data_IF_598207155307
#
_entry.id   IF_598207155307
#
_cell.length_a   1.000
_cell.length_b   1.000
_cell.length_c   1.000
_cell.angle_alpha   90.00
_cell.angle_beta   90.00
_cell.angle_gamma   90.00
#
_symmetry.space_group_name_H-M   'P 1'
#
loop_
_entity.id
_entity.type
_entity.pdbx_description
1 polymer ?
#
# COMPACT_ATOMS: atom_id res chain seq x y z
N UNK A 1 -16.90 -43.10 -68.65
CA UNK A 1 -16.85 -43.01 -69.82
C UNK A 1 -15.89 -41.41 -69.54
N UNK A 2 -15.09 -41.10 -70.44
CA UNK A 2 -14.52 -39.32 -70.78
C UNK A 2 -15.65 -38.63 -71.47
N UNK A 3 -15.66 -37.55 -71.37
CA UNK A 3 -16.59 -36.81 -72.14
C UNK A 3 -15.75 -35.07 -72.51
N UNK A 4 -15.18 -35.24 -73.31
CA UNK A 4 -14.47 -34.16 -73.63
C UNK A 4 -12.77 -34.47 -74.07
N UNK A 5 -11.81 -33.28 -74.46
CA UNK A 5 -11.22 -33.65 -75.28
C UNK A 5 -9.50 -33.87 -74.25
N UNK A 6 -8.59 -34.54 -74.70
CA UNK A 6 -6.94 -34.64 -74.00
C UNK A 6 -7.58 -34.95 -72.59
N UNK A 7 -8.38 -36.10 -72.19
CA UNK A 7 -8.66 -36.79 -70.95
C UNK A 7 -7.98 -38.14 -71.06
N UNK A 8 -7.19 -38.19 -69.56
CA UNK A 8 -6.23 -39.22 -69.54
C UNK A 8 -6.91 -39.90 -67.78
N UNK A 9 -7.29 -41.26 -67.73
CA UNK A 9 -8.21 -42.10 -67.21
C UNK A 9 -9.42 -42.29 -67.15
N UNK A 10 -10.28 -41.92 -65.88
CA UNK A 10 -12.13 -42.12 -66.19
C UNK A 10 -12.66 -41.45 -65.66
N UNK A 11 -14.27 -41.65 -66.24
CA UNK A 11 -14.96 -40.61 -65.39
C UNK A 11 -14.92 -39.17 -65.58
N UNK A 12 -14.31 -38.73 -66.21
CA UNK A 12 -13.73 -37.60 -66.45
C UNK A 12 -14.60 -36.74 -67.47
N UNK A 13 -15.32 -35.09 -67.03
CA UNK A 13 -16.36 -34.50 -67.61
C UNK A 13 -15.14 -33.06 -67.86
N UNK A 14 -15.23 -32.51 -69.32
CA UNK A 14 -14.40 -31.42 -69.89
C UNK A 14 -12.80 -31.78 -70.49
N UNK A 15 -12.17 -30.98 -70.25
CA UNK A 15 -10.91 -30.96 -71.10
C UNK A 15 -9.47 -30.95 -69.98
N UNK A 16 -8.79 -31.79 -71.23
CA UNK A 16 -7.24 -32.17 -70.47
C UNK A 16 -7.54 -32.48 -68.32
N UNK A 17 -7.57 -33.35 -68.64
CA UNK A 17 -8.36 -34.27 -67.21
C UNK A 17 -7.18 -34.85 -66.94
N UNK A 18 -6.28 -35.31 -66.07
CA UNK A 18 -5.54 -36.36 -65.74
C UNK A 18 -5.83 -37.17 -64.55
N UNK A 19 -6.20 -38.38 -64.54
CA UNK A 19 -7.10 -39.39 -63.17
C UNK A 19 -8.36 -39.45 -63.49
N UNK A 20 -8.95 -39.24 -62.23
CA UNK A 20 -10.34 -39.63 -62.39
C UNK A 20 -11.39 -39.19 -61.81
N UNK A 21 -12.81 -39.20 -62.08
CA UNK A 21 -14.23 -38.55 -61.31
C UNK A 21 -13.86 -37.08 -61.35
N UNK A 22 -12.98 -36.13 -62.14
CA UNK A 22 -12.77 -34.93 -62.65
C UNK A 22 -14.27 -34.23 -63.50
N UNK A 23 -14.85 -32.97 -63.31
CA UNK A 23 -15.68 -31.76 -63.55
C UNK A 23 -14.59 -30.72 -64.00
N UNK A 24 -15.02 -30.25 -64.98
CA UNK A 24 -14.11 -28.90 -65.73
C UNK A 24 -12.47 -28.94 -66.45
N UNK A 25 -11.82 -27.94 -66.15
CA UNK A 25 -10.50 -28.13 -67.04
C UNK A 25 -9.09 -28.43 -66.48
N UNK A 26 -8.19 -29.19 -67.10
CA UNK A 26 -6.80 -29.03 -66.83
C UNK A 26 -6.46 -29.60 -65.23
N UNK A 27 -7.35 -30.74 -64.89
CA UNK A 27 -7.55 -30.68 -63.32
C UNK A 27 -6.27 -32.56 -63.37
N UNK A 28 -5.64 -32.52 -62.53
CA UNK A 28 -4.45 -33.39 -62.07
C UNK A 28 -4.96 -34.27 -60.72
N UNK A 29 -5.20 -35.48 -60.83
CA UNK A 29 -5.82 -36.01 -59.81
C UNK A 29 -7.06 -36.52 -60.15
N UNK A 30 -7.91 -36.62 -58.55
CA UNK A 30 -9.26 -37.13 -58.47
C UNK A 30 -10.52 -36.43 -57.95
N UNK A 31 -11.51 -36.72 -58.40
CA UNK A 31 -13.10 -36.13 -57.67
C UNK A 31 -13.05 -34.40 -57.51
N UNK A 32 -12.42 -33.90 -58.27
CA UNK A 32 -11.98 -32.48 -58.64
C UNK A 32 -13.11 -31.72 -59.38
N UNK A 33 -14.04 -30.34 -59.09
CA UNK A 33 -14.94 -29.65 -59.92
C UNK A 33 -14.29 -28.35 -60.15
N UNK A 34 -14.02 -28.53 -60.87
CA UNK A 34 -13.45 -27.10 -61.86
C UNK A 34 -12.64 -26.84 -62.47
N UNK A 35 -11.45 -25.76 -62.39
CA UNK A 35 -10.21 -26.00 -62.96
C UNK A 35 -8.94 -26.14 -62.62
N UNK A 36 -8.01 -26.36 -63.45
CA UNK A 36 -6.43 -25.95 -63.03
C UNK A 36 -6.25 -27.19 -61.40
N UNK A 37 -6.81 -27.44 -61.21
CA UNK A 37 -6.60 -28.17 -59.56
C UNK A 37 -5.64 -29.30 -59.83
N UNK A 38 -4.51 -29.63 -58.82
CA UNK A 38 -3.82 -30.68 -58.68
C UNK A 38 -3.92 -31.60 -57.59
N UNK A 39 -4.27 -32.41 -56.78
CA UNK A 39 -4.80 -33.24 -56.31
C UNK A 39 -5.98 -33.95 -56.13
N UNK A 40 -6.48 -34.01 -55.22
CA UNK A 40 -8.06 -34.72 -55.56
C UNK A 40 -8.94 -34.22 -54.02
N UNK A 41 -10.59 -33.99 -54.67
CA UNK A 41 -11.74 -33.62 -53.58
C UNK A 41 -11.62 -31.92 -53.63
N UNK A 42 -10.94 -31.57 -54.81
CA UNK A 42 -10.83 -29.59 -54.62
C UNK A 42 -12.01 -29.47 -55.39
N UNK A 43 -12.64 -28.48 -54.74
CA UNK A 43 -13.86 -27.19 -55.39
C UNK A 43 -13.47 -26.31 -55.63
N UNK A 44 -13.57 -25.86 -57.10
CA UNK A 44 -13.12 -24.48 -57.42
C UNK A 44 -11.52 -24.19 -58.41
N UNK A 45 -11.14 -23.64 -58.26
CA UNK A 45 -9.83 -23.13 -59.30
C UNK A 45 -8.20 -23.09 -58.27
N UNK A 46 -7.31 -23.92 -59.40
CA UNK A 46 -5.92 -23.58 -58.74
C UNK A 46 -5.86 -23.93 -57.62
N UNK A 47 -6.31 -24.75 -57.17
CA UNK A 47 -6.15 -25.65 -55.74
C UNK A 47 -4.64 -26.47 -56.11
N UNK A 48 -3.60 -26.77 -55.13
CA UNK A 48 -2.76 -28.02 -54.81
C UNK A 48 -3.35 -28.48 -53.38
N UNK A 49 -3.43 -30.08 -53.56
CA UNK A 49 -3.40 -30.60 -52.45
C UNK A 49 -4.96 -31.28 -52.04
N UNK A 50 -5.51 -31.54 -51.42
CA UNK A 50 -6.92 -32.44 -51.04
C UNK A 50 -7.81 -31.51 -50.08
N UNK A 51 -8.88 -32.05 -50.74
CA UNK A 51 -10.20 -31.20 -50.00
C UNK A 51 -10.36 -29.82 -50.04
N UNK A 52 -9.94 -28.99 -50.59
CA UNK A 52 -9.51 -27.51 -50.68
C UNK A 52 -10.94 -27.19 -51.33
N UNK A 53 -11.65 -26.05 -50.84
CA UNK A 53 -12.61 -25.27 -51.24
C UNK A 53 -12.58 -23.71 -51.51
N UNK A 54 -12.33 -23.04 -52.91
CA UNK A 54 -12.07 -22.34 -53.75
C UNK A 54 -11.18 -21.81 -54.45
N UNK A 55 -10.34 -20.56 -54.16
CA UNK A 55 -9.21 -20.51 -54.89
C UNK A 55 -7.74 -20.48 -54.70
N UNK A 56 -6.99 -20.91 -55.39
CA UNK A 56 -5.76 -20.77 -55.14
C UNK A 56 -5.02 -21.62 -54.36
N UNK A 57 -5.69 -22.69 -53.77
CA UNK A 57 -5.12 -22.86 -51.98
C UNK A 57 -4.02 -23.80 -52.12
N UNK A 58 -2.94 -24.07 -51.69
CA UNK A 58 -1.88 -25.09 -51.20
C UNK A 58 -1.88 -25.30 -50.02
N UNK A 59 -2.01 -27.12 -50.14
CA UNK A 59 -2.26 -27.93 -48.91
C UNK A 59 -3.50 -28.31 -48.86
N UNK A 60 -4.04 -29.15 -47.51
CA UNK A 60 -5.27 -29.36 -47.62
C UNK A 60 -6.20 -29.03 -46.86
N UNK A 61 -7.52 -29.25 -46.97
CA UNK A 61 -8.44 -28.84 -46.47
C UNK A 61 -8.94 -27.30 -45.56
N UNK A 62 -8.22 -26.37 -47.29
CA UNK A 62 -8.85 -25.10 -47.33
C UNK A 62 -9.87 -24.57 -47.51
N UNK A 63 -10.65 -24.39 -47.03
CA UNK A 63 -12.35 -23.57 -47.39
C UNK A 63 -11.72 -21.81 -47.45
N UNK A 64 -11.70 -21.17 -48.75
CA UNK A 64 -11.52 -19.97 -49.03
C UNK A 64 -10.67 -19.86 -49.98
N UNK A 65 -9.78 -18.64 -50.23
CA UNK A 65 -8.65 -18.47 -51.25
C UNK A 65 -7.34 -18.35 -50.45
N UNK A 66 -6.43 -18.12 -51.50
CA UNK A 66 -5.07 -18.07 -51.17
C UNK A 66 -4.47 -18.77 -49.98
N UNK A 67 -5.01 -19.64 -49.55
CA UNK A 67 -4.47 -20.44 -48.11
C UNK A 67 -2.83 -21.14 -48.27
N UNK A 68 -2.47 -21.63 -48.12
CA UNK A 68 -1.17 -21.71 -47.84
C UNK A 68 -1.05 -23.00 -46.21
N UNK A 69 -0.84 -24.02 -46.39
CA UNK A 69 -0.94 -24.76 -45.11
C UNK A 69 -2.30 -25.96 -44.89
N UNK A 70 -2.87 -26.06 -44.11
CA UNK A 70 -3.85 -26.91 -43.81
C UNK A 70 -5.40 -26.24 -43.12
N UNK A 71 -6.43 -26.92 -43.19
CA UNK A 71 -7.20 -26.52 -42.36
C UNK A 71 -7.70 -25.16 -42.24
N UNK A 72 -7.07 -24.45 -43.15
CA UNK A 72 -7.64 -22.60 -43.03
C UNK A 72 -8.90 -22.55 -43.19
N UNK A 73 -9.73 -21.32 -42.94
CA UNK A 73 -11.24 -20.80 -43.02
C UNK A 73 -11.04 -19.55 -43.60
N UNK A 74 -11.19 -19.27 -44.68
CA UNK A 74 -11.09 -17.88 -44.90
C UNK A 74 -10.09 -17.50 -46.11
N UNK A 75 -9.23 -16.29 -45.96
CA UNK A 75 -8.67 -15.81 -47.48
C UNK A 75 -6.99 -15.61 -46.62
N UNK A 76 -5.70 -15.81 -47.38
CA UNK A 76 -4.72 -15.15 -47.29
C UNK A 76 -3.70 -16.00 -46.25
N UNK A 77 -4.09 -16.94 -45.74
CA UNK A 77 -4.07 -17.54 -44.50
C UNK A 77 -2.68 -18.52 -44.75
N UNK A 78 -1.77 -18.44 -44.13
CA UNK A 78 -0.47 -19.03 -44.29
C UNK A 78 -0.08 -20.30 -42.72
N UNK A 79 0.01 -21.33 -42.60
CA UNK A 79 -0.17 -21.79 -41.34
C UNK A 79 -0.95 -23.07 -41.54
N UNK A 80 -1.90 -23.06 -40.19
CA UNK A 80 -2.56 -24.13 -39.53
C UNK A 80 -3.94 -23.99 -39.28
N UNK A 81 -5.01 -24.34 -39.31
CA UNK A 81 -6.16 -24.01 -38.26
C UNK A 81 -7.19 -22.48 -38.23
N UNK A 82 -6.13 -21.76 -38.94
CA UNK A 82 -6.57 -20.14 -39.12
C UNK A 82 -8.45 -19.90 -39.79
N UNK A 83 -9.12 -19.58 -38.49
CA UNK A 83 -9.71 -19.03 -39.31
C UNK A 83 -10.03 -17.55 -39.14
N UNK A 84 -10.20 -17.05 -40.35
CA UNK A 84 -10.36 -15.57 -40.76
C UNK A 84 -9.20 -15.31 -41.91
N UNK A 85 -8.77 -14.10 -41.98
CA UNK A 85 -7.99 -14.16 -43.16
C UNK A 85 -6.73 -13.05 -42.59
N UNK A 86 -5.63 -13.65 -43.47
CA UNK A 86 -4.49 -12.67 -43.65
C UNK A 86 -3.50 -13.49 -42.18
N UNK A 87 -3.70 -14.23 -41.64
CA UNK A 87 -3.00 -14.88 -40.55
C UNK A 87 -2.07 -15.74 -41.22
N UNK A 88 -0.79 -15.72 -40.22
CA UNK A 88 0.27 -16.06 -40.18
C UNK A 88 0.64 -17.09 -38.91
N UNK A 89 0.63 -18.22 -38.75
CA UNK A 89 0.76 -19.36 -37.77
C UNK A 89 -0.12 -20.02 -37.44
N UNK A 90 -0.64 -20.66 -36.22
CA UNK A 90 -1.42 -21.50 -36.21
C UNK A 90 -2.47 -21.31 -35.66
N UNK A 91 -3.37 -21.72 -35.53
CA UNK A 91 -4.55 -21.86 -34.64
C UNK A 91 -5.57 -20.49 -34.16
N UNK A 92 -4.83 -19.38 -35.29
CA UNK A 92 -5.90 -18.16 -35.15
C UNK A 92 -7.12 -17.70 -35.03
N UNK A 93 -8.05 -16.77 -34.30
CA UNK A 93 -9.24 -16.39 -34.63
C UNK A 93 -9.43 -15.37 -35.56
N UNK A 94 -10.23 -15.02 -36.49
CA UNK A 94 -10.66 -13.45 -36.60
C UNK A 94 -8.66 -13.04 -37.50
N UNK A 95 -8.65 -12.08 -38.08
CA UNK A 95 -7.88 -11.26 -39.41
C UNK A 95 -6.58 -10.77 -38.44
N UNK A 96 -5.65 -11.26 -39.61
CA UNK A 96 -4.18 -10.35 -39.52
C UNK A 96 -3.35 -10.41 -37.93
N UNK A 97 -3.40 -11.59 -37.51
CA UNK A 97 -2.71 -12.49 -36.89
C UNK A 97 -0.99 -12.85 -37.54
N UNK A 98 0.06 -12.71 -36.80
CA UNK A 98 1.18 -13.31 -36.82
C UNK A 98 1.75 -13.72 -35.54
N UNK A 99 1.90 -15.46 -35.79
CA UNK A 99 1.93 -15.78 -34.56
C UNK A 99 0.59 -17.03 -33.80
N UNK A 100 1.01 -17.82 -33.25
CA UNK A 100 0.13 -18.90 -32.79
C UNK A 100 -0.71 -18.07 -31.60
N UNK A 101 -2.17 -19.26 -31.96
CA UNK A 101 -3.51 -19.28 -30.81
C UNK A 101 -4.03 -17.93 -30.33
N UNK A 102 -3.83 -16.69 -31.13
CA UNK A 102 -5.15 -15.89 -31.03
C UNK A 102 -5.95 -15.73 -30.94
N UNK A 103 -6.86 -15.16 -30.30
CA UNK A 103 -8.21 -14.80 -30.41
C UNK A 103 -8.64 -13.66 -30.79
N UNK A 104 -8.90 -13.22 -31.76
CA UNK A 104 -9.43 -11.68 -31.77
C UNK A 104 -8.45 -11.13 -33.19
N UNK A 105 -8.15 -9.98 -33.44
CA UNK A 105 -7.30 -9.83 -34.74
C UNK A 105 -5.90 -8.77 -34.56
N UNK A 106 -5.63 -8.81 -35.52
CA UNK A 106 -3.98 -7.74 -35.26
C UNK A 106 -3.10 -7.65 -34.23
N UNK A 107 -3.24 -8.97 -33.69
CA UNK A 107 -2.31 -9.61 -32.87
C UNK A 107 -0.28 -10.16 -33.31
N UNK A 108 0.70 -9.45 -33.13
CA UNK A 108 1.81 -10.19 -33.50
C UNK A 108 2.33 -11.06 -32.06
N UNK A 109 2.89 -12.03 -32.13
CA UNK A 109 3.03 -13.16 -31.02
C UNK A 109 1.90 -14.02 -30.56
N UNK A 110 1.94 -14.70 -29.74
CA UNK A 110 1.52 -15.52 -29.21
C UNK A 110 0.24 -15.60 -28.15
N UNK A 111 -0.78 -16.47 -28.21
CA UNK A 111 -1.70 -16.70 -26.77
C UNK A 111 -2.65 -15.41 -26.17
N UNK A 112 -2.31 -14.72 -27.66
CA UNK A 112 -3.75 -13.40 -27.12
C UNK A 112 -4.61 -13.33 -27.25
N UNK A 113 -5.46 -13.03 -26.34
CA UNK A 113 -7.10 -12.53 -26.39
C UNK A 113 -7.14 -11.22 -26.88
N UNK A 114 -7.51 -10.70 -27.84
CA UNK A 114 -8.29 -9.44 -28.12
C UNK A 114 -7.83 -9.04 -29.34
N UNK A 115 -7.19 -7.86 -29.32
CA UNK A 115 -6.50 -7.47 -30.71
C UNK A 115 -5.85 -6.21 -30.96
N UNK A 116 -4.66 -6.39 -31.59
CA UNK A 116 -3.72 -5.48 -31.94
C UNK A 116 -2.66 -5.39 -30.49
N UNK A 117 -2.45 -6.79 -30.17
CA UNK A 117 -1.55 -7.02 -29.24
C UNK A 117 0.08 -7.43 -29.78
N UNK A 118 0.95 -6.84 -29.27
CA UNK A 118 2.47 -7.67 -29.21
C UNK A 118 3.24 -7.60 -28.21
N UNK A 119 3.08 -9.39 -28.54
CA UNK A 119 3.81 -9.99 -27.59
C UNK A 119 2.94 -11.07 -27.68
N UNK A 120 3.08 -11.70 -25.81
CA UNK A 120 2.51 -12.72 -25.59
C UNK A 120 1.11 -13.03 -24.28
N UNK A 121 0.65 -13.58 -24.44
CA UNK A 121 -0.17 -13.60 -23.15
C UNK A 121 -1.11 -12.73 -22.68
N UNK A 122 -1.09 -11.54 -23.68
CA UNK A 122 -2.21 -10.70 -23.43
C UNK A 122 -3.72 -10.61 -23.63
N UNK A 123 -4.18 -9.99 -22.69
CA UNK A 123 -5.78 -10.20 -22.64
C UNK A 123 -6.70 -8.65 -22.65
N UNK A 124 -6.88 -8.42 -24.05
CA UNK A 124 -7.55 -7.17 -24.23
C UNK A 124 -7.11 -6.60 -25.52
N UNK A 125 -6.64 -4.97 -25.02
CA UNK A 125 -6.35 -4.54 -26.58
C UNK A 125 -5.17 -3.55 -26.79
N UNK A 126 -4.27 -3.55 -27.58
CA UNK A 126 -2.96 -2.42 -27.79
C UNK A 126 -2.37 -2.79 -27.37
N UNK A 127 -2.08 -3.99 -26.19
CA UNK A 127 -1.00 -3.98 -25.15
C UNK A 127 0.11 -4.31 -25.72
N UNK A 128 1.40 -3.90 -25.31
CA UNK A 128 2.86 -4.44 -25.86
C UNK A 128 4.12 -4.87 -24.57
N UNK A 129 4.28 -6.56 -25.14
CA UNK A 129 5.07 -7.10 -24.14
C UNK A 129 3.78 -8.20 -23.55
N UNK A 130 3.97 -8.92 -22.27
CA UNK A 130 4.03 -10.14 -21.88
C UNK A 130 3.20 -10.21 -20.73
N UNK A 131 2.13 -10.93 -21.07
CA UNK A 131 1.00 -11.42 -19.73
C UNK A 131 0.40 -10.24 -19.20
N UNK A 132 0.05 -8.57 -20.39
CA UNK A 132 -1.16 -7.41 -19.80
C UNK A 132 -2.45 -7.69 -19.81
N UNK A 133 -3.01 -7.63 -18.85
CA UNK A 133 -4.65 -7.59 -18.78
C UNK A 133 -5.20 -6.00 -18.93
N UNK A 134 -5.67 -5.76 -20.05
CA UNK A 134 -6.46 -4.11 -20.00
C UNK A 134 -6.07 -3.75 -21.39
N UNK A 135 -5.65 -2.32 -21.58
CA UNK A 135 -6.08 -1.15 -22.52
C UNK A 135 -4.47 -1.06 -22.69
N UNK A 136 -3.52 -0.95 -23.75
CA UNK A 136 -2.46 0.51 -23.89
C UNK A 136 -1.63 0.17 -23.17
N UNK A 137 -1.65 -1.07 -22.28
CA UNK A 137 0.02 -1.21 -21.24
C UNK A 137 1.06 -1.57 -22.16
N UNK A 138 2.09 -0.97 -22.09
CA UNK A 138 3.59 -1.20 -22.53
C UNK A 138 4.16 -1.55 -21.62
N UNK A 139 4.97 -2.94 -21.43
CA UNK A 139 5.57 -3.72 -20.26
C UNK A 139 4.93 -5.16 -19.84
N UNK A 140 5.50 -5.35 -18.97
CA UNK A 140 5.01 -6.78 -18.76
C UNK A 140 4.30 -6.95 -17.39
N UNK A 141 2.97 -7.74 -17.56
CA UNK A 141 2.48 -8.05 -16.37
C UNK A 141 1.33 -7.06 -15.52
N UNK A 142 0.90 -6.22 -16.01
CA UNK A 142 0.21 -5.24 -15.75
C UNK A 142 -1.40 -5.44 -15.92
N UNK A 143 -1.94 -4.69 -15.33
CA UNK A 143 -3.44 -5.09 -14.93
C UNK A 143 -3.57 -3.12 -15.32
N UNK A 144 -4.46 -2.98 -16.41
CA UNK A 144 -4.65 -1.46 -16.28
C UNK A 144 -5.21 -0.89 -17.56
N UNK A 145 -5.28 0.36 -17.86
CA UNK A 145 -5.09 0.84 -18.74
C UNK A 145 -3.47 2.36 -19.42
N UNK A 146 -3.33 2.16 -19.87
CA UNK A 146 -2.31 3.07 -20.03
C UNK A 146 -0.89 2.74 -19.73
N UNK A 147 -0.70 1.74 -18.98
CA UNK A 147 0.36 1.78 -18.10
C UNK A 147 1.75 1.79 -19.55
N UNK A 148 2.95 2.04 -18.63
CA UNK A 148 4.32 1.86 -19.03
C UNK A 148 5.30 1.60 -17.36
N UNK A 149 6.04 0.08 -18.28
CA UNK A 149 6.78 -0.33 -17.00
C UNK A 149 6.09 -1.65 -16.53
N UNK A 150 6.70 -2.17 -15.63
CA UNK A 150 6.38 -3.84 -15.56
C UNK A 150 6.06 -4.25 -13.96
N UNK A 151 4.36 -4.84 -13.69
CA UNK A 151 4.25 -5.34 -12.68
C UNK A 151 3.01 -4.41 -12.23
N UNK A 152 2.69 -3.26 -12.91
CA UNK A 152 1.88 -2.28 -12.52
C UNK A 152 0.13 -2.43 -12.26
N UNK A 153 -0.36 -2.24 -11.61
CA UNK A 153 -1.92 -1.90 -11.46
C UNK A 153 -2.94 -0.47 -11.40
N UNK A 154 -3.19 -0.49 -12.85
CA UNK A 154 -4.22 0.74 -12.30
C UNK A 154 -4.60 1.66 -13.65
N UNK A 155 -4.51 2.96 -13.82
CA UNK A 155 -4.60 3.87 -15.08
C UNK A 155 -3.34 4.93 -14.96
N UNK A 156 -2.88 4.83 -16.10
CA UNK A 156 -1.52 5.08 -16.66
C UNK A 156 -1.77 6.60 -16.64
N UNK A 157 -0.98 6.85 -16.44
CA UNK A 157 -0.74 9.19 -16.87
C UNK A 157 -1.89 9.78 -14.92
N UNK A 158 -2.46 8.51 -14.40
CA UNK A 158 -3.03 8.96 -13.08
C UNK A 158 -1.91 8.33 -11.88
N UNK A 159 -0.62 7.97 -12.32
CA UNK A 159 0.22 7.89 -11.22
C UNK A 159 1.64 8.38 -11.61
N UNK A 160 2.09 9.11 -11.02
CA UNK A 160 3.45 9.24 -11.22
C UNK A 160 4.86 8.09 -10.03
N UNK A 161 5.59 8.19 -10.53
CA UNK A 161 6.81 7.02 -9.83
C UNK A 161 6.38 5.44 -10.40
N UNK A 162 7.14 4.93 -9.18
CA UNK A 162 7.05 2.95 -9.63
C UNK A 162 6.94 2.56 -8.62
N UNK A 163 6.06 1.14 -8.75
CA UNK A 163 5.71 0.28 -7.64
C UNK A 163 3.91 0.61 -6.99
N UNK A 164 3.25 1.70 -7.63
CA UNK A 164 2.58 2.22 -6.85
C UNK A 164 1.42 1.39 -7.25
N UNK A 165 0.37 1.12 -6.49
CA UNK A 165 -1.10 0.11 -6.57
C UNK A 165 -2.01 0.85 -6.51
N UNK A 166 -3.13 1.52 -7.28
CA UNK A 166 -4.15 2.16 -7.08
C UNK A 166 -3.85 3.11 -8.41
N UNK A 167 -4.53 4.41 -8.23
CA UNK A 167 -4.76 5.55 -8.82
C UNK A 167 -4.20 6.79 -8.31
N UNK A 168 -3.93 7.78 -8.70
CA UNK A 168 -3.80 9.32 -8.24
C UNK A 168 -2.60 9.38 -7.34
N UNK A 169 -1.40 8.35 -7.23
CA UNK A 169 -0.24 8.25 -6.38
C UNK A 169 0.57 8.71 -7.07
N UNK A 170 1.88 9.64 -6.51
CA UNK A 170 2.68 10.88 -6.68
C UNK A 170 4.12 10.03 -6.16
N UNK A 171 4.88 9.57 -6.61
CA UNK A 171 6.23 8.76 -6.09
C UNK A 171 6.09 7.41 -6.19
N UNK A 172 6.58 6.67 -5.29
CA UNK A 172 7.12 5.35 -5.39
C UNK A 172 6.70 4.44 -3.85
N UNK A 173 5.98 3.25 -4.38
CA UNK A 173 5.23 1.89 -3.86
C UNK A 173 3.92 2.57 -2.91
N UNK A 174 3.49 3.81 -3.18
CA UNK A 174 2.23 3.69 -2.50
C UNK A 174 1.15 3.01 -3.09
N UNK A 175 0.48 2.64 -2.02
CA UNK A 175 -0.71 1.52 -1.86
C UNK A 175 -1.79 2.57 -1.40
N UNK A 176 -2.93 2.53 -2.63
CA UNK A 176 -4.56 3.27 -2.46
C UNK A 176 -4.52 3.91 -3.24
N UNK A 177 -5.01 5.35 -2.89
CA UNK A 177 -5.38 6.42 -3.97
C UNK A 177 -5.02 7.84 -3.59
N UNK A 178 -4.43 8.59 -4.38
CA UNK A 178 -3.99 10.19 -3.83
C UNK A 178 -3.22 10.55 -2.93
N UNK A 179 -2.10 9.23 -2.73
CA UNK A 179 -1.07 9.52 -1.93
C UNK A 179 0.36 10.28 -2.80
N UNK A 180 0.34 11.55 -2.14
CA UNK A 180 1.98 11.82 -2.60
C UNK A 180 2.89 11.65 -1.29
N UNK A 181 4.15 11.62 -1.86
CA UNK A 181 5.29 10.62 -1.42
C UNK A 181 5.65 9.09 -1.37
N UNK A 182 6.26 8.41 -1.01
CA UNK A 182 6.91 7.01 -0.80
C UNK A 182 6.33 6.01 0.06
N UNK A 183 6.10 5.03 -0.32
CA UNK A 183 5.80 3.95 0.50
C UNK A 183 4.10 4.25 1.77
N UNK A 184 3.17 5.04 1.48
CA UNK A 184 2.34 5.57 1.73
C UNK A 184 0.97 3.89 1.57
N UNK A 185 0.70 3.68 2.36
CA UNK A 185 -0.99 3.23 2.39
C UNK A 185 -2.24 3.29 2.97
N UNK A 186 -2.96 3.44 2.21
CA UNK A 186 -4.46 4.14 2.48
C UNK A 186 -4.79 5.31 1.06
N UNK A 187 -5.02 6.57 1.98
CA UNK A 187 -5.91 7.24 0.69
C UNK A 187 -5.23 9.05 1.47
N UNK A 188 -4.80 9.80 0.29
CA UNK A 188 -4.68 11.22 0.82
C UNK A 188 -3.71 11.28 1.94
N UNK A 189 -2.52 10.34 1.53
CA UNK A 189 -1.87 10.48 2.77
C UNK A 189 -0.30 11.82 1.81
N UNK A 190 -0.27 12.67 2.32
CA UNK A 190 1.63 12.68 2.04
C UNK A 190 2.37 13.09 3.04
N UNK A 191 3.96 12.74 2.02
CA UNK A 191 5.00 12.36 3.12
C UNK A 191 5.28 11.02 2.78
N UNK A 192 5.87 10.23 3.64
CA UNK A 192 6.64 9.03 3.71
C UNK A 192 6.35 8.06 4.74
N UNK A 193 5.63 6.64 4.30
CA UNK A 193 5.39 5.43 5.13
C UNK A 193 4.50 5.96 5.83
N UNK A 194 3.23 6.69 5.54
CA UNK A 194 1.80 6.95 6.44
C UNK A 194 1.20 6.10 5.99
N UNK A 195 0.42 5.55 6.91
CA UNK A 195 -1.07 4.36 7.10
C UNK A 195 -1.79 5.00 7.56
N UNK A 196 -2.96 5.45 6.56
CA UNK A 196 -4.25 5.23 6.68
C UNK A 196 -4.98 6.30 5.72
N UNK A 197 -5.75 7.24 6.71
CA UNK A 197 -6.77 8.67 5.76
C UNK A 197 -5.70 9.62 5.97
N UNK A 198 -5.89 10.97 4.98
CA UNK A 198 -5.47 11.89 5.24
C UNK A 198 -4.25 12.35 6.21
N UNK A 199 -3.17 11.78 6.54
CA UNK A 199 -2.03 12.07 6.93
C UNK A 199 -0.89 12.80 6.61
N UNK A 200 -0.35 13.82 7.09
CA UNK A 200 1.06 14.67 6.48
C UNK A 200 1.77 14.29 7.75
N UNK A 201 3.22 14.34 6.49
CA UNK A 201 4.17 14.46 7.28
C UNK A 201 4.92 12.75 7.11
N UNK A 202 5.56 12.37 8.41
CA UNK A 202 6.28 11.06 7.90
C UNK A 202 5.45 10.03 9.12
N UNK A 203 5.46 8.42 8.83
CA UNK A 203 5.29 7.70 9.46
C UNK A 203 3.95 7.84 10.68
N UNK A 204 2.90 8.56 10.82
CA UNK A 204 2.06 8.69 10.65
C UNK A 204 0.87 7.43 10.60
N UNK A 205 0.05 6.57 11.69
CA UNK A 205 -1.03 6.20 11.71
C UNK A 205 -2.25 6.19 12.22
N UNK A 206 -3.15 6.28 11.26
CA UNK A 206 -4.48 6.48 12.07
C UNK A 206 -5.57 7.78 10.70
N UNK A 207 -5.92 8.99 11.44
CA UNK A 207 -6.75 9.42 10.23
C UNK A 207 -6.29 11.12 10.94
N UNK A 208 -5.95 12.16 9.88
CA UNK A 208 -5.78 13.05 9.90
C UNK A 208 -4.59 13.72 10.81
N UNK A 209 -3.42 13.17 11.05
CA UNK A 209 -2.61 13.62 11.53
C UNK A 209 -1.44 14.29 10.73
N UNK A 210 -0.80 15.17 11.63
CA UNK A 210 -0.08 16.42 11.21
C UNK A 210 1.30 15.97 11.56
N UNK A 211 2.89 16.15 11.07
CA UNK A 211 3.67 16.13 11.58
C UNK A 211 4.38 14.75 11.49
N UNK A 212 4.86 13.71 12.65
CA UNK A 212 5.71 12.85 12.72
C UNK A 212 5.34 11.76 13.38
N UNK A 213 5.23 10.07 13.38
CA UNK A 213 5.51 9.28 14.35
C UNK A 213 3.94 9.17 15.31
N UNK A 214 2.87 10.22 14.31
CA UNK A 214 1.71 10.16 15.43
C UNK A 214 0.82 8.92 15.17
N UNK A 215 -0.01 7.89 16.23
CA UNK A 215 -0.77 7.10 16.32
C UNK A 215 -2.15 7.31 16.59
N UNK A 216 -2.84 7.44 15.72
CA UNK A 216 -4.52 7.95 16.60
C UNK A 216 -5.36 8.97 15.63
N UNK A 217 -5.72 10.16 15.84
CA UNK A 217 -6.75 10.76 15.48
C UNK A 217 -6.70 12.27 15.48
N UNK A 218 -6.42 12.67 14.40
CA UNK A 218 -6.11 14.37 14.38
C UNK A 218 -5.38 15.05 15.42
N UNK A 219 -4.04 14.34 15.44
CA UNK A 219 -2.84 14.96 16.09
C UNK A 219 -2.00 15.63 15.29
N UNK A 220 -1.26 16.73 16.31
CA UNK A 220 -0.14 17.54 15.25
C UNK A 220 0.74 17.55 16.06
N UNK A 221 1.36 17.23 15.81
CA UNK A 221 3.42 17.45 15.94
C UNK A 221 4.29 16.21 16.07
N UNK A 222 4.86 15.83 17.15
CA UNK A 222 5.86 14.37 16.47
C UNK A 222 4.85 13.34 17.90
N UNK A 223 5.44 12.18 17.53
CA UNK A 223 4.79 11.32 18.32
C UNK A 223 4.02 10.96 19.36
N UNK A 224 2.72 12.00 18.84
CA UNK A 224 1.46 11.81 20.00
C UNK A 224 0.98 10.24 19.95
N UNK A 225 0.40 9.84 20.85
CA UNK A 225 -0.68 8.23 21.11
C UNK A 225 -1.92 9.18 20.99
N UNK A 226 -2.96 9.18 20.40
CA UNK A 226 -4.23 9.65 21.06
C UNK A 226 -5.31 10.12 20.08
N UNK A 227 -5.71 11.17 20.51
CA UNK A 227 -6.84 12.11 20.02
C UNK A 227 -7.15 13.46 20.28
N UNK A 228 -7.01 14.23 18.98
CA UNK A 228 -6.39 15.70 19.17
C UNK A 228 -5.14 16.33 20.04
N UNK A 229 -4.06 15.40 19.93
CA UNK A 229 -3.19 16.01 20.84
C UNK A 229 -2.10 16.61 19.82
N UNK A 230 -1.69 17.75 20.63
CA UNK A 230 -0.75 18.59 19.94
C UNK A 230 0.33 18.73 20.38
N UNK A 231 2.04 18.80 20.07
CA UNK A 231 3.06 18.56 20.50
C UNK A 231 3.58 17.44 20.32
N UNK A 232 4.43 17.52 21.46
CA UNK A 232 5.22 16.41 20.84
C UNK A 232 4.92 15.36 22.63
N UNK A 233 4.92 13.78 21.73
CA UNK A 233 4.98 12.89 23.13
C UNK A 233 3.80 12.98 24.01
N UNK A 234 2.91 12.95 23.66
CA UNK A 234 1.77 13.17 24.63
C UNK A 234 0.85 11.77 24.25
N UNK A 235 0.66 11.52 25.54
CA UNK A 235 -0.46 10.04 25.60
C UNK A 235 -1.75 10.28 26.19
N UNK A 236 -3.40 10.39 25.38
CA UNK A 236 -4.16 10.33 25.57
C UNK A 236 -5.42 10.97 24.76
N UNK A 237 -5.80 12.29 25.10
CA UNK A 237 -6.39 12.76 24.63
C UNK A 237 -6.86 14.16 24.52
N UNK A 238 -6.72 15.33 23.60
CA UNK A 238 -6.53 16.70 23.82
C UNK A 238 -5.58 17.50 24.30
N UNK A 239 -4.40 16.82 24.94
CA UNK A 239 -3.22 17.33 25.66
C UNK A 239 -2.70 18.25 24.45
N UNK A 240 -2.17 19.30 24.99
CA UNK A 240 -1.23 20.07 24.55
C UNK A 240 -0.07 20.64 24.80
N UNK A 241 1.63 20.48 24.32
CA UNK A 241 3.05 20.43 24.68
C UNK A 241 3.57 19.17 24.75
N UNK A 242 4.23 19.05 25.73
CA UNK A 242 5.07 17.76 25.83
C UNK A 242 4.92 16.78 27.21
N UNK A 243 4.66 15.90 26.27
CA UNK A 243 4.82 14.38 27.53
C UNK A 243 3.72 14.65 28.46
N UNK A 244 2.52 15.00 28.16
CA UNK A 244 1.73 14.79 29.61
C UNK A 244 0.60 13.82 28.86
N UNK A 245 0.04 12.98 29.98
CA UNK A 245 -0.79 11.96 30.21
C UNK A 245 -2.39 11.99 31.10
N UNK A 246 -2.79 11.30 30.13
CA UNK A 246 -4.39 11.33 30.42
C UNK A 246 -5.43 12.71 29.19
N UNK A 247 -6.04 13.36 30.05
CA UNK A 247 -7.26 14.24 28.83
C UNK A 247 -6.84 15.86 28.93
N UNK A 248 -7.05 16.22 28.41
CA UNK A 248 -6.67 17.93 28.31
C UNK A 248 -5.87 18.60 29.28
N UNK A 249 -4.47 17.99 29.32
CA UNK A 249 -3.50 19.09 30.02
C UNK A 249 -2.71 19.71 28.38
N UNK A 250 -1.78 20.70 29.63
CA UNK A 250 -1.28 21.81 28.77
C UNK A 250 -0.17 21.71 29.49
N UNK A 251 0.93 22.16 28.43
CA UNK A 251 2.21 22.10 29.21
C UNK A 251 2.96 21.12 29.07
N UNK A 252 4.42 20.50 29.87
CA UNK A 252 5.21 19.80 30.06
C UNK A 252 4.52 18.79 31.13
N UNK A 253 4.88 17.19 31.12
CA UNK A 253 5.20 16.30 32.13
C UNK A 253 3.82 16.26 33.10
N UNK A 254 2.15 16.33 32.43
CA UNK A 254 1.51 16.56 33.49
C UNK A 254 0.70 15.18 33.46
N UNK A 255 -0.04 14.48 34.24
CA UNK A 255 -0.55 13.44 34.82
C UNK A 255 -1.89 13.46 34.96
N UNK A 256 -2.50 13.11 34.29
CA UNK A 256 -4.05 13.09 34.90
C UNK A 256 -5.19 14.31 33.65
N UNK A 257 -5.99 15.04 34.59
CA UNK A 257 -6.95 15.36 33.65
C UNK A 257 -6.94 17.02 33.90
N UNK A 258 -7.32 17.85 32.46
CA UNK A 258 -6.86 19.29 32.45
C UNK A 258 -6.19 19.92 33.65
N UNK A 259 -4.96 19.43 33.09
CA UNK A 259 -3.64 20.15 34.61
C UNK A 259 -2.94 21.38 32.91
N UNK A 260 -2.86 22.13 34.14
CA UNK A 260 -1.66 23.18 33.13
C UNK A 260 -0.85 23.59 34.01
N UNK A 261 0.49 24.06 32.88
CA UNK A 261 1.94 24.32 33.61
C UNK A 261 2.69 22.80 33.52
N UNK A 262 3.65 22.76 34.46
CA UNK A 262 4.76 21.62 34.22
C UNK A 262 4.54 20.80 35.36
N UNK A 263 4.67 19.05 35.62
CA UNK A 263 4.46 18.48 36.12
C UNK A 263 3.88 18.07 37.49
N UNK A 264 2.12 18.56 37.04
CA UNK A 264 1.16 17.99 37.41
C UNK A 264 0.58 16.89 37.48
N UNK A 265 0.25 16.51 39.08
CA UNK A 265 -0.63 15.23 39.11
C UNK A 265 -2.05 15.22 39.25
N UNK A 266 -3.18 14.83 39.00
CA UNK A 266 -4.31 15.01 39.41
C UNK A 266 -5.16 15.44 38.52
N UNK A 267 -6.35 16.38 39.14
CA UNK A 267 -7.65 17.36 38.28
C UNK A 267 -7.25 18.71 38.29
N UNK A 268 -6.95 19.11 37.28
CA UNK A 268 -8.17 20.39 37.14
C UNK A 268 -6.78 21.44 38.06
N UNK A 269 -5.13 21.47 37.76
CA UNK A 269 -4.69 21.62 38.40
C UNK A 269 -3.75 23.21 37.60
N UNK A 270 -3.42 24.22 38.13
CA UNK A 270 -2.36 25.26 37.57
C UNK A 270 -1.17 25.39 37.95
N UNK A 271 -0.50 25.88 37.33
CA UNK A 271 1.17 26.09 38.19
C UNK A 271 2.23 24.70 38.15
N UNK A 272 2.80 24.78 39.14
CA UNK A 272 3.98 23.95 38.85
C UNK A 272 3.88 22.58 39.72
N UNK A 273 4.22 21.74 39.90
CA UNK A 273 4.71 20.30 40.45
C UNK A 273 3.38 20.31 41.28
N UNK A 274 2.13 20.21 41.56
CA UNK A 274 1.14 20.12 42.23
C UNK A 274 1.00 18.67 42.30
N UNK A 275 0.23 18.31 43.44
CA UNK A 275 -0.44 16.59 43.51
C UNK A 275 -2.03 17.18 43.96
N UNK A 276 -2.88 16.52 43.31
CA UNK A 276 -4.52 16.37 43.51
C UNK A 276 -5.12 17.32 42.84
N UNK A 277 -6.25 18.36 43.11
CA UNK A 277 -7.37 18.82 42.62
C UNK A 277 -7.36 20.59 43.23
N UNK A 278 -7.42 21.05 41.91
CA UNK A 278 -7.87 22.72 41.81
C UNK A 278 -6.92 23.30 42.94
N UNK A 279 -5.27 23.10 42.75
CA UNK A 279 -4.69 23.78 42.87
C UNK A 279 -4.09 24.41 41.94
N UNK A 280 -3.80 26.14 42.17
CA UNK A 280 -3.51 27.61 41.08
C UNK A 280 -2.11 28.04 41.82
N UNK A 281 -1.72 27.88 42.67
CA UNK A 281 -0.03 28.26 42.83
C UNK A 281 0.71 26.83 42.51
N UNK A 282 2.31 27.00 43.22
CA UNK A 282 3.23 26.21 42.73
C UNK A 282 3.66 24.92 44.05
N UNK A 283 4.33 23.60 43.92
CA UNK A 283 4.41 22.62 44.54
C UNK A 283 3.63 22.95 45.94
N UNK A 284 2.26 22.43 45.50
CA UNK A 284 0.73 22.04 46.32
C UNK A 284 0.59 20.27 46.43
N UNK A 285 -0.14 20.29 47.20
CA UNK A 285 -0.51 18.74 47.50
C UNK A 285 -1.58 18.67 48.52
N UNK A 286 -2.56 18.42 47.76
CA UNK A 286 -4.18 18.31 48.18
C UNK A 286 -5.28 19.03 47.30
N UNK A 287 -5.87 20.17 47.49
CA UNK A 287 -6.45 21.09 46.75
C UNK A 287 -7.23 22.11 47.04
N UNK A 288 -8.02 23.11 45.90
CA UNK A 288 -8.15 24.66 46.20
C UNK A 288 -7.37 25.70 46.59
N UNK A 289 -5.64 24.85 47.02
CA UNK A 289 -4.63 26.04 46.89
C UNK A 289 -4.13 26.77 46.01
N UNK A 290 -4.41 28.43 46.51
CA UNK A 290 -3.88 29.33 45.38
C UNK A 290 -2.35 29.69 46.00
N UNK A 291 -2.11 29.80 46.77
CA UNK A 291 -0.10 30.18 47.23
C UNK A 291 0.43 28.77 47.10
N UNK A 292 1.67 28.85 47.74
CA UNK A 292 2.56 27.67 46.77
C UNK A 292 3.51 27.03 48.05
N UNK A 293 3.95 25.78 47.64
CA UNK A 293 3.82 24.85 49.32
C UNK A 293 3.34 24.29 50.06
N UNK A 294 1.64 24.27 49.53
CA UNK A 294 0.69 24.12 50.67
C UNK A 294 0.24 22.87 50.34
N UNK A 295 0.12 22.16 52.00
CA UNK A 295 -0.57 20.79 52.07
C UNK A 295 -2.03 20.70 52.90
N UNK A 296 -2.88 20.15 51.98
CA UNK A 296 -4.28 19.93 52.78
C UNK A 296 -4.90 20.70 51.91
N UNK A 297 -6.22 21.33 52.20
CA UNK A 297 -6.80 22.40 51.76
C UNK A 297 -7.06 23.89 51.38
N UNK A 298 -7.52 24.23 50.74
CA UNK A 298 -7.88 25.63 50.86
C UNK A 298 -6.87 27.04 51.11
N UNK A 299 -5.95 26.94 50.85
CA UNK A 299 -4.32 27.82 51.38
C UNK A 299 -4.43 28.60 50.10
N UNK A 300 -4.43 30.18 50.44
CA UNK A 300 -4.50 31.11 49.21
C UNK A 300 -3.31 31.43 49.94
N UNK A 301 -2.22 31.30 50.94
CA UNK A 301 -1.05 31.66 51.63
C UNK A 301 0.06 31.10 51.14
N UNK A 302 0.90 31.09 50.76
CA UNK A 302 2.14 30.65 50.92
C UNK A 302 3.31 30.38 52.03
N UNK A 303 3.68 29.10 51.64
CA UNK A 303 3.75 28.70 53.46
C UNK A 303 5.53 28.59 52.95
N UNK A 304 6.22 28.50 53.95
CA UNK A 304 7.77 28.38 54.43
C UNK A 304 7.77 26.76 54.12
N UNK A 305 8.89 26.30 53.22
CA UNK A 305 9.06 25.09 52.96
C UNK A 305 9.87 24.84 51.51
N UNK A 306 10.51 24.10 51.36
CA UNK A 306 10.99 23.81 50.05
C UNK A 306 10.14 22.83 49.46
N UNK A 307 8.82 21.72 50.35
CA UNK A 307 8.27 20.77 49.41
C UNK A 307 6.74 20.83 50.29
N UNK A 308 5.53 20.07 49.40
CA UNK A 308 4.55 20.27 50.11
C UNK A 308 4.46 18.29 50.45
N UNK A 309 3.59 18.00 51.02
CA UNK A 309 3.27 16.91 51.28
C UNK A 309 4.03 16.03 51.91
N UNK A 310 4.04 14.57 52.25
CA UNK A 310 4.82 13.92 53.30
C UNK A 310 5.70 12.96 52.34
N UNK A 311 6.82 13.26 53.63
CA UNK A 311 8.03 11.67 52.84
C UNK A 311 9.03 12.19 51.89
N UNK A 312 9.19 13.44 51.18
CA UNK A 312 9.66 13.91 50.19
C UNK A 312 11.00 14.25 50.55
N UNK A 313 12.23 14.02 49.66
CA UNK A 313 13.63 14.31 49.69
C UNK A 313 13.36 15.25 48.88
N UNK A 314 14.72 15.81 48.76
CA UNK A 314 15.41 17.36 48.26
C UNK A 314 14.22 18.56 48.37
N UNK A 315 14.04 19.55 47.12
CA UNK A 315 14.04 20.50 47.10
C UNK A 315 12.44 20.35 46.13
N UNK A 316 11.50 21.14 46.20
CA UNK A 316 10.26 21.30 44.95
C UNK A 316 9.93 20.18 44.73
N UNK A 317 9.60 19.66 45.98
CA UNK A 317 8.41 17.93 45.36
C UNK A 317 7.01 18.45 46.06
N UNK A 318 6.30 18.33 45.71
CA UNK A 318 4.48 18.05 46.51
C UNK A 318 3.94 16.31 46.01
N UNK A 319 3.45 16.03 46.86
CA UNK A 319 2.61 14.80 46.86
C UNK A 319 3.43 13.89 48.34
N UNK A 320 3.69 12.32 48.23
CA UNK A 320 4.11 11.67 48.69
C UNK A 320 5.66 10.87 48.18
N UNK A 321 6.43 10.66 48.74
CA UNK A 321 7.58 9.57 48.96
C UNK A 321 8.50 10.36 47.89
N UNK A 322 8.52 11.23 46.85
CA UNK A 322 9.14 11.65 46.03
C UNK A 322 10.87 12.01 46.36
N UNK A 323 11.37 11.89 45.58
CA UNK A 323 12.79 12.28 45.53
C UNK A 323 13.57 12.70 44.78
N UNK A 324 14.09 14.36 44.50
CA UNK A 324 14.59 15.09 43.91
C UNK A 324 15.84 15.38 44.15
N UNK A 325 17.42 15.16 44.32
CA UNK A 325 18.62 15.62 44.61
C UNK A 325 18.66 17.05 44.02
N UNK A 326 18.54 17.39 42.55
CA UNK A 326 19.23 18.11 42.00
C UNK A 326 18.15 19.36 42.08
N UNK A 327 16.57 19.50 42.64
CA UNK A 327 15.89 20.35 43.22
C UNK A 327 14.91 21.24 41.95
N UNK A 328 14.58 20.26 41.04
CA UNK A 328 13.76 20.55 40.25
C UNK A 328 12.27 20.26 39.86
N UNK A 329 12.43 19.75 40.95
CA UNK A 329 10.58 19.13 41.70
C UNK A 329 9.78 17.54 40.64
N UNK A 330 9.03 17.04 41.83
CA UNK A 330 8.69 16.06 41.45
C UNK A 330 7.17 15.65 42.52
N UNK A 331 6.03 15.46 41.22
CA UNK A 331 4.72 15.75 41.81
C UNK A 331 4.12 14.64 41.71
N UNK A 332 3.34 13.85 42.77
CA UNK A 332 2.40 12.98 42.83
C UNK A 332 3.08 12.07 44.01
N UNK A 333 3.52 10.40 43.27
CA UNK A 333 3.52 9.10 44.85
C UNK A 333 4.93 8.49 44.52
N UNK A 334 6.15 8.54 44.98
CA UNK A 334 6.88 7.63 44.95
C UNK A 334 8.01 8.14 43.64
N UNK A 335 7.95 8.94 42.91
CA UNK A 335 8.97 9.20 41.68
C UNK A 335 10.38 9.84 42.29
N UNK A 336 11.10 9.00 41.61
CA UNK A 336 12.73 9.22 41.76
C UNK A 336 13.62 10.51 40.76
N UNK A 337 14.58 11.52 41.15
CA UNK A 337 15.22 11.85 40.20
C UNK A 337 14.46 12.83 39.52
N UNK A 338 14.72 13.73 38.43
CA UNK A 338 14.68 15.03 38.30
C UNK A 338 13.17 15.53 37.46
N UNK A 339 12.22 15.78 37.72
CA UNK A 339 11.25 16.89 37.08
C UNK A 339 9.73 15.43 36.73
N UNK A 340 9.54 14.40 37.59
CA UNK A 340 8.62 13.55 37.55
C UNK A 340 7.15 13.87 37.68
N UNK A 341 5.87 13.71 37.65
CA UNK A 341 4.94 13.15 37.59
C UNK A 341 4.23 12.05 37.72
N UNK A 342 2.87 11.60 38.74
CA UNK A 342 2.37 10.72 38.26
C UNK A 342 2.60 9.90 39.62
N UNK A 343 2.97 8.45 39.43
CA UNK A 343 2.85 7.63 40.24
C UNK A 343 4.28 6.51 39.85
N UNK A 344 5.63 6.43 41.06
CA UNK A 344 6.84 6.04 40.98
C UNK A 344 7.29 5.67 39.69
N UNK A 345 7.43 7.03 38.93
CA UNK A 345 8.32 7.01 37.95
C UNK A 345 9.96 7.25 38.10
N UNK A 346 11.24 7.01 37.85
CA UNK A 346 12.45 6.59 38.10
C UNK A 346 13.47 7.86 37.01
N UNK A 347 13.69 8.74 36.72
CA UNK A 347 14.21 9.76 35.88
C UNK A 347 15.62 8.84 36.51
N UNK A 348 16.52 9.39 35.50
CA UNK A 348 18.11 10.05 35.73
C UNK A 348 18.44 11.02 37.26
N UNK A 349 19.59 11.09 37.75
CA UNK A 349 19.65 12.03 39.01
C UNK A 349 20.13 13.16 38.47
N UNK A 350 20.47 13.59 37.65
CA UNK A 350 21.57 14.14 36.93
C UNK A 350 20.97 15.27 35.23
N UNK A 351 20.01 14.32 34.88
CA UNK A 351 19.60 14.68 33.58
C UNK A 351 17.90 15.12 33.92
N UNK A 352 17.34 15.61 32.61
CA UNK A 352 15.93 15.54 33.15
C UNK A 352 15.51 14.29 32.89
N UNK A 353 14.49 14.25 33.87
CA UNK A 353 13.66 12.95 34.01
C UNK A 353 12.41 13.09 33.14
N UNK A 354 11.91 13.98 33.40
CA UNK A 354 10.28 14.48 32.39
C UNK A 354 9.45 13.61 32.94
N UNK A 355 9.64 12.28 33.14
CA UNK A 355 8.44 11.12 33.31
C UNK A 355 7.16 11.57 33.58
N UNK A 356 5.57 11.31 33.06
CA UNK A 356 5.00 11.42 33.37
C UNK A 356 3.95 10.09 33.38
N UNK A 357 3.14 9.81 34.00
CA UNK A 357 1.98 8.55 34.23
C UNK A 357 2.62 7.42 35.26
N UNK A 358 2.21 6.30 35.58
CA UNK A 358 3.15 5.43 35.86
C UNK A 358 4.29 4.35 35.89
N UNK A 359 5.08 4.19 36.88
CA UNK A 359 5.83 3.29 36.96
C UNK A 359 6.95 3.39 35.27
N UNK A 360 6.90 4.66 34.23
CA UNK A 360 8.27 4.87 33.90
C UNK A 360 9.61 4.89 34.39
N UNK A 361 10.75 4.54 33.72
CA UNK A 361 12.06 4.52 33.96
C UNK A 361 12.91 4.84 32.88
N UNK A 362 13.74 5.73 33.09
CA UNK A 362 14.71 6.69 32.17
C UNK A 362 13.98 7.71 31.76
N UNK A 363 14.29 8.45 30.77
CA UNK A 363 14.25 9.73 30.72
C UNK A 363 13.19 10.14 29.45
N UNK A 364 11.81 11.28 29.51
CA UNK A 364 11.27 11.88 28.38
C UNK A 364 9.80 11.07 27.91
N UNK A 365 9.55 9.97 29.66
CA UNK A 365 8.49 9.17 29.06
C UNK A 365 7.50 9.83 29.34
N UNK A 366 6.24 8.79 28.61
CA UNK A 366 4.98 9.74 29.14
C UNK A 366 3.81 7.76 29.09
N UNK A 367 3.21 8.35 30.10
CA UNK A 367 2.39 6.72 30.10
C UNK A 367 2.38 5.78 31.19
N UNK A 368 2.87 4.24 30.84
CA UNK A 368 2.60 3.61 31.91
C UNK A 368 3.71 2.19 31.69
N UNK A 369 4.25 2.00 32.79
CA UNK A 369 5.75 1.12 32.60
C UNK A 369 6.52 1.16 31.71
N UNK A 370 7.06 2.18 31.28
CA UNK A 370 7.75 2.08 29.79
C UNK A 370 9.02 1.98 30.48
N UNK A 371 10.28 1.87 29.99
CA UNK A 371 11.54 1.94 30.18
C UNK A 371 12.36 1.72 29.07
N UNK A 372 13.69 3.11 29.28
CA UNK A 372 14.11 3.73 28.30
C UNK A 372 14.05 5.18 28.19
N UNK A 373 14.01 5.52 27.05
CA UNK A 373 14.03 6.81 26.20
C UNK A 373 12.77 7.72 25.37
N UNK A 374 12.29 8.68 25.31
CA UNK A 374 11.44 9.49 24.91
C UNK A 374 10.32 8.40 24.02
N UNK A 375 9.81 7.71 25.33
CA UNK A 375 8.46 6.05 24.99
C UNK A 375 7.28 7.31 25.47
N UNK A 376 6.56 6.52 24.65
CA UNK A 376 5.04 6.78 24.49
C UNK A 376 4.15 5.90 25.01
N UNK A 377 2.96 5.24 25.65
CA UNK A 377 2.07 4.52 26.28
C UNK A 377 2.42 3.68 27.31
N UNK A 378 1.87 2.19 26.75
CA UNK A 378 2.30 1.60 27.74
C UNK A 378 3.38 0.20 27.75
N UNK A 379 4.09 0.24 28.54
CA UNK A 379 5.03 -1.28 28.21
C UNK A 379 5.95 -1.02 27.49
N UNK A 380 6.32 -0.04 27.09
CA UNK A 380 7.63 0.02 25.81
C UNK A 380 8.41 0.07 26.71
N UNK A 381 9.90 -1.20 25.88
CA UNK A 381 11.03 -0.55 26.02
C UNK A 381 12.11 -0.73 25.13
N UNK A 382 13.62 0.36 25.36
CA UNK A 382 13.66 1.15 24.61
C UNK A 382 14.31 2.77 24.24
N UNK A 383 14.07 3.15 23.17
CA UNK A 383 14.01 3.95 22.76
C UNK A 383 12.64 4.72 21.74
N UNK A 384 12.88 5.72 21.66
CA UNK A 384 11.79 6.73 20.58
C UNK A 384 10.39 6.03 20.34
N UNK A 385 9.84 5.11 21.46
CA UNK A 385 8.67 4.08 20.56
C UNK A 385 7.47 4.41 21.47
N UNK A 386 6.41 4.35 20.34
CA UNK A 386 5.24 4.90 21.27
C UNK A 386 4.17 3.55 20.72
N UNK A 387 2.88 3.76 21.50
CA UNK A 387 1.79 2.56 21.71
C UNK A 387 2.08 1.63 23.24
N UNK A 388 2.14 -0.01 22.34
CA UNK A 388 1.42 -0.43 23.78
C UNK A 388 2.61 -2.05 23.61
N UNK A 389 3.40 -2.00 24.87
CA UNK A 389 4.36 -3.19 24.47
C UNK A 389 5.19 -3.65 23.41
N UNK A 390 5.89 -2.35 23.54
CA UNK A 390 6.63 -2.34 21.68
C UNK A 390 8.27 -2.61 22.91
N UNK A 391 9.11 -3.22 22.15
CA UNK A 391 10.70 -3.22 22.69
C UNK A 391 11.83 -2.96 21.42
N UNK A 392 12.50 -2.60 21.74
CA UNK A 392 13.14 -1.83 20.63
C UNK A 392 13.09 -0.65 20.35
N UNK A 393 13.76 0.21 19.65
CA UNK A 393 13.85 1.23 19.33
C UNK A 393 12.70 1.68 17.40
N UNK A 394 12.45 2.94 17.76
CA UNK A 394 11.21 4.24 17.08
C UNK A 394 10.25 2.62 16.32
N UNK A 395 9.80 2.49 17.19
CA UNK A 395 8.49 1.57 17.06
C UNK A 395 7.00 2.20 17.19
N UNK A 396 6.21 1.92 16.70
CA UNK A 396 4.44 2.68 16.78
C UNK A 396 3.65 1.02 16.46
N UNK A 397 2.31 1.40 17.21
CA UNK A 397 1.24 0.63 17.48
C UNK A 397 1.74 -0.71 19.03
N UNK A 398 1.43 -1.63 18.14
CA UNK A 398 1.52 -2.76 19.65
C UNK A 398 2.06 -4.37 19.65
N UNK A 399 2.86 -4.59 20.50
CA UNK A 399 3.08 -5.89 20.15
C UNK A 399 4.23 -6.08 19.46
N UNK A 400 5.10 -5.23 18.88
CA UNK A 400 6.58 -4.80 18.38
C UNK A 400 7.32 -5.25 18.75
N UNK A 401 8.41 -5.99 18.08
CA UNK A 401 10.10 -6.07 18.87
C UNK A 401 10.95 -6.20 17.72
N UNK A 402 11.57 -5.11 18.22
CA UNK A 402 12.64 -4.86 16.55
C UNK A 402 12.83 -2.98 16.55
N UNK A 403 13.80 -2.90 15.75
CA UNK A 403 13.78 -1.55 14.93
C UNK A 403 12.98 -0.89 14.03
N UNK A 404 12.37 0.14 14.10
CA UNK A 404 11.76 0.47 13.07
C UNK A 404 10.18 0.01 12.84
N UNK A 405 9.77 -0.33 13.34
CA UNK A 405 8.39 -1.53 13.30
C UNK A 405 7.03 -0.63 13.64
N UNK A 406 5.95 -0.76 12.78
CA UNK A 406 4.78 -0.36 13.24
C UNK A 406 3.88 -0.92 12.88
N UNK A 407 2.63 -1.44 13.90
CA UNK A 407 1.58 -2.23 13.50
C UNK A 407 1.28 -3.13 14.71
N UNK A 408 0.97 -4.34 14.88
CA UNK A 408 0.34 -5.29 15.61
C UNK A 408 1.46 -6.45 15.35
N UNK A 409 1.82 -7.40 16.84
CA UNK A 409 2.71 -8.23 16.37
C UNK A 409 4.29 -8.55 15.52
N UNK A 410 4.74 -7.29 15.14
CA UNK A 410 5.59 -7.49 14.09
C UNK A 410 7.11 -7.53 14.76
#
# INVERSE_FOLDING_TARGET
>A
MNLGVGNIGSLNLGSGNIGGTNVGSGNVGGTNLGSGNYGSLNWGSGNTGTGNAGSGNTGDYNPGSGNFGSGNFGSGNIGSLNVGSGNFGTLNLANGNNGDVNFGGGNTGDFNFGGGNNGTLNFGFGNTGSGNFGFGNTGNNNIGIGLTGDGQIGIGGLNSGTGNIGFGNSGNNNIGFFNSGDGNIGFFNSGDGNTGFGNAGNINTGFWNAGNLNTGFGSAGNGNVGIFDGGNSNSGSFNVGFQNTGFGNSGAGNTGFFNAGDSNTGFANAGNVNTGFFNGGDINTGGFNGGNVNTGFGSALTQAGANSGFGNLGTGNSGWGNSDPSGTGNSGFFNTGNGNSGFSNAGPAMLPGFNSGFANIGSFNAGIANSGNNLAGISNSGDDSSGAVNSGSQNSGAFNAGVGLSGFFR
#
